data_IF_593526134964
#
_entry.id   IF_593526134964
#
_cell.length_a   1.000
_cell.length_b   1.000
_cell.length_c   1.000
_cell.angle_alpha   90.00
_cell.angle_beta   90.00
_cell.angle_gamma   90.00
#
_symmetry.space_group_name_H-M   'P 1'
#
loop_
_entity.id
_entity.type
_entity.pdbx_description
1 polymer ?
#
# COMPACT_ATOMS: atom_id res chain seq x y z
N UNK A 1 13.63 9.98 11.82
CA UNK A 1 13.58 11.32 10.71
C UNK A 1 12.66 10.75 9.41
N UNK A 2 11.36 11.33 9.80
CA UNK A 2 10.44 10.85 8.60
C UNK A 2 11.10 12.11 7.76
N UNK A 3 11.52 11.57 6.37
CA UNK A 3 11.20 12.32 5.31
C UNK A 3 9.49 13.20 4.84
N UNK A 4 9.57 14.09 5.69
CA UNK A 4 8.47 15.13 5.57
C UNK A 4 8.32 15.55 3.94
N UNK A 5 7.70 14.71 2.94
CA UNK A 5 6.88 14.80 2.12
C UNK A 5 5.83 16.10 2.45
N UNK A 6 5.74 17.28 2.79
CA UNK A 6 4.74 18.17 2.75
C UNK A 6 4.12 18.00 1.65
N UNK A 7 2.87 17.32 1.28
CA UNK A 7 2.10 17.44 0.56
C UNK A 7 1.26 18.89 0.07
N UNK A 8 1.75 19.92 0.67
CA UNK A 8 1.35 21.43 0.83
C UNK A 8 2.13 21.86 -0.66
N UNK A 9 3.02 21.03 -1.34
CA UNK A 9 3.48 21.83 -2.74
C UNK A 9 2.47 21.34 -3.68
N UNK A 10 0.84 21.79 -3.88
CA UNK A 10 0.49 21.30 -4.13
C UNK A 10 -0.34 22.62 -5.18
N UNK A 11 -0.16 24.01 -4.30
CA UNK A 11 -0.23 25.10 -5.56
C UNK A 11 0.66 26.11 -6.16
N UNK A 12 1.74 26.29 -5.20
CA UNK A 12 2.67 27.48 -6.05
C UNK A 12 4.08 27.33 -6.03
N UNK A 13 4.69 27.59 -6.82
CA UNK A 13 6.38 28.31 -7.08
C UNK A 13 7.75 27.22 -6.24
N UNK A 14 8.37 26.67 -7.43
CA UNK A 14 9.38 26.37 -7.31
C UNK A 14 10.51 26.46 -8.38
N UNK A 15 10.60 28.09 -9.07
CA UNK A 15 11.33 28.14 -9.87
C UNK A 15 12.94 28.21 -9.59
N UNK A 16 13.55 27.88 -10.20
CA UNK A 16 15.37 27.82 -10.37
C UNK A 16 15.94 26.79 -9.34
N UNK A 17 16.40 26.14 -9.76
CA UNK A 17 17.85 25.18 -9.16
C UNK A 17 18.29 23.89 -10.29
N UNK A 18 19.57 23.97 -10.51
CA UNK A 18 20.21 22.84 -11.46
C UNK A 18 20.10 21.89 -10.73
N UNK A 19 19.69 20.76 -11.19
CA UNK A 19 19.97 19.13 -11.88
C UNK A 19 21.06 18.25 -10.83
N UNK A 20 20.64 17.06 -10.49
CA UNK A 20 21.29 15.86 -10.47
C UNK A 20 20.94 15.07 -9.02
N UNK A 21 20.81 14.25 -8.57
CA UNK A 21 20.19 12.55 -9.45
C UNK A 21 18.82 12.58 -9.33
N UNK A 22 17.51 12.06 -10.07
CA UNK A 22 16.64 11.48 -9.94
C UNK A 22 15.95 10.88 -9.25
N UNK A 23 14.92 11.85 -8.04
CA UNK A 23 14.01 11.35 -7.32
C UNK A 23 12.98 11.05 -7.96
N UNK A 24 13.38 9.30 -8.89
CA UNK A 24 12.18 8.67 -9.22
C UNK A 24 11.80 7.15 -8.10
N UNK A 25 10.26 7.54 -7.86
CA UNK A 25 10.10 6.28 -7.03
C UNK A 25 9.65 5.25 -7.72
N UNK A 26 9.50 4.16 -7.31
CA UNK A 26 9.28 3.07 -6.93
C UNK A 26 8.15 1.97 -6.28
N UNK A 27 7.12 1.67 -7.43
CA UNK A 27 6.35 1.02 -6.44
C UNK A 27 5.89 -0.56 -6.86
N UNK A 28 6.16 -2.24 -5.74
CA UNK A 28 6.90 -2.70 -6.16
C UNK A 28 4.79 -3.71 -5.70
N UNK A 29 3.85 -4.00 -6.80
CA UNK A 29 3.27 -4.54 -5.99
C UNK A 29 3.30 -6.19 -6.29
N UNK A 30 2.74 -6.70 -5.06
CA UNK A 30 3.23 -8.31 -4.94
C UNK A 30 2.13 -9.06 -4.64
N UNK A 31 1.86 -9.57 -5.45
CA UNK A 31 0.15 -10.43 -4.79
C UNK A 31 -0.04 -12.20 -4.27
N UNK A 32 -0.89 -12.46 -3.31
CA UNK A 32 -0.85 -13.54 -2.91
C UNK A 32 -1.59 -15.07 -3.59
N UNK A 33 -0.54 -15.59 -3.69
CA UNK A 33 -1.54 -17.02 -4.63
C UNK A 33 -2.16 -17.71 -3.84
N UNK A 34 -3.29 -17.85 -3.86
CA UNK A 34 -3.99 -18.79 -3.34
C UNK A 34 -5.14 -19.55 -4.45
N UNK A 35 -4.92 -20.31 -4.79
CA UNK A 35 -5.19 -21.05 -6.30
C UNK A 35 -6.65 -21.94 -5.45
N UNK A 36 -8.05 -21.48 -5.36
CA UNK A 36 -9.10 -22.41 -5.33
C UNK A 36 -9.42 -22.85 -6.62
N UNK A 37 -9.21 -23.97 -6.40
CA UNK A 37 -9.95 -25.07 -7.81
C UNK A 37 -11.27 -25.14 -7.61
N UNK A 38 -12.19 -24.09 -8.17
CA UNK A 38 -13.29 -24.18 -8.55
C UNK A 38 -13.50 -25.23 -9.54
N UNK A 39 -13.91 -26.18 -9.57
CA UNK A 39 -14.33 -26.98 -10.74
C UNK A 39 -15.87 -26.22 -11.42
N UNK A 40 -15.77 -26.20 -12.62
CA UNK A 40 -16.78 -25.68 -13.57
C UNK A 40 -17.92 -27.05 -13.59
N UNK A 41 -19.39 -26.52 -13.11
CA UNK A 41 -20.20 -27.41 -13.02
C UNK A 41 -20.92 -26.84 -14.53
N UNK A 42 -21.27 -27.94 -15.23
CA UNK A 42 -21.92 -27.72 -16.66
C UNK A 42 -23.04 -27.21 -16.73
N UNK A 43 -23.12 -25.94 -17.47
CA UNK A 43 -24.07 -24.89 -17.74
C UNK A 43 -24.83 -25.82 -19.18
N UNK A 44 -26.14 -26.25 -19.06
CA UNK A 44 -26.75 -26.46 -19.90
C UNK A 44 -27.77 -25.18 -20.59
N UNK A 45 -27.45 -25.06 -22.13
CA UNK A 45 -27.68 -23.91 -22.68
C UNK A 45 -29.99 -24.16 -22.81
N UNK A 46 -30.33 -23.23 -22.85
CA UNK A 46 -31.87 -23.16 -23.10
C UNK A 46 -32.59 -21.43 -23.39
N UNK A 47 -32.20 -21.24 -24.51
CA UNK A 47 -33.35 -20.27 -25.15
C UNK A 47 -33.95 -19.76 -24.85
N UNK A 48 -34.13 -18.25 -25.26
CA UNK A 48 -34.89 -16.93 -25.72
C UNK A 48 -36.16 -16.04 -25.31
N UNK A 49 -35.79 -14.92 -25.84
CA UNK A 49 -36.90 -13.84 -25.96
C UNK A 49 -36.51 -12.72 -24.68
N UNK A 50 -36.32 -11.60 -25.06
CA UNK A 50 -36.63 -10.26 -24.31
C UNK A 50 -38.08 -9.93 -24.43
N UNK A 51 -38.52 -9.38 -23.32
CA UNK A 51 -39.09 -7.92 -23.38
C UNK A 51 -38.21 -6.68 -22.60
N UNK A 52 -37.95 -5.56 -23.09
CA UNK A 52 -38.08 -4.25 -22.31
C UNK A 52 -38.14 -4.12 -20.92
N UNK A 53 -37.44 -4.04 -20.23
CA UNK A 53 -37.21 -3.99 -18.79
C UNK A 53 -36.21 -2.81 -18.35
N UNK A 54 -36.42 -1.78 -17.78
CA UNK A 54 -35.89 -0.51 -17.23
C UNK A 54 -34.70 -1.61 -16.38
N UNK A 55 -33.89 -1.67 -16.56
CA UNK A 55 -33.02 -2.51 -15.53
C UNK A 55 -32.53 -0.70 -15.02
N UNK A 56 -33.14 -0.77 -13.15
CA UNK A 56 -32.56 -0.38 -12.58
C UNK A 56 -31.01 -1.24 -12.35
N UNK A 57 -29.83 -0.79 -12.73
CA UNK A 57 -28.69 -1.85 -12.49
C UNK A 57 -28.66 -0.93 -11.18
N UNK A 58 -28.62 -1.87 -9.82
CA UNK A 58 -28.77 -1.79 -8.83
C UNK A 58 -26.98 -1.88 -8.45
N UNK A 59 -26.33 -0.51 -8.01
CA UNK A 59 -25.36 -0.63 -8.12
C UNK A 59 -24.74 -2.07 -7.10
N UNK A 60 -24.12 -2.56 -8.18
CA UNK A 60 -23.85 -3.52 -7.30
C UNK A 60 -22.90 -3.83 -6.11
N UNK A 61 -23.58 -3.87 -4.97
CA UNK A 61 -23.02 -3.73 -3.50
C UNK A 61 -21.07 -4.12 -3.47
N UNK A 62 -20.44 -3.64 -4.43
CA UNK A 62 -19.04 -4.08 -4.23
C UNK A 62 -18.46 -3.44 -3.09
N UNK A 63 -17.76 -4.80 -2.54
CA UNK A 63 -17.48 -4.90 -0.90
C UNK A 63 -16.54 -3.61 -0.71
N UNK A 64 -16.32 -2.94 -0.24
CA UNK A 64 -15.23 -2.02 0.37
C UNK A 64 -14.19 -3.03 -0.08
N UNK A 65 -12.93 -2.18 -0.06
CA UNK A 65 -11.48 -2.54 -0.33
C UNK A 65 -10.87 -2.46 0.78
N UNK A 66 -10.44 -3.51 1.77
CA UNK A 66 -9.88 -3.33 3.22
C UNK A 66 -8.29 -3.17 2.88
N UNK A 67 -7.88 -2.08 3.09
CA UNK A 67 -7.01 -0.92 3.10
C UNK A 67 -5.76 -1.06 4.55
N UNK A 68 -4.83 -1.90 4.60
CA UNK A 68 -3.74 -1.51 6.05
C UNK A 68 -3.15 -0.72 5.81
N UNK A 69 -2.59 0.46 5.85
CA UNK A 69 -1.21 0.84 5.91
C UNK A 69 -0.59 0.14 6.83
N UNK A 70 0.95 0.18 6.63
CA UNK A 70 1.99 -0.51 7.74
C UNK A 70 3.22 0.45 8.08
N UNK A 71 3.33 1.15 9.33
CA UNK A 71 4.66 2.09 9.72
C UNK A 71 4.40 3.35 8.94
N UNK A 72 3.08 4.09 8.94
CA UNK A 72 2.77 5.08 8.31
C UNK A 72 3.49 6.10 9.51
N UNK A 73 4.26 6.91 9.84
CA UNK A 73 5.01 7.49 10.39
C UNK A 73 4.02 8.55 10.74
N UNK A 74 4.14 9.40 10.68
CA UNK A 74 3.04 10.99 11.01
C UNK A 74 1.51 10.65 10.71
N UNK A 75 0.97 9.79 9.91
CA UNK A 75 0.17 9.13 9.78
C UNK A 75 -0.81 10.24 8.35
N UNK A 76 0.02 10.96 7.75
CA UNK A 76 0.17 11.62 6.51
C UNK A 76 -0.98 11.07 5.26
N UNK A 77 0.02 10.09 5.43
CA UNK A 77 -0.27 9.69 3.77
C UNK A 77 -1.71 8.67 3.91
N UNK A 78 -1.83 7.55 5.24
CA UNK A 78 -3.66 7.67 5.98
C UNK A 78 -4.14 8.66 5.37
N UNK A 79 -3.85 9.59 5.95
CA UNK A 79 -4.65 10.65 5.76
C UNK A 79 -5.39 11.06 4.43
N UNK A 80 -4.37 10.92 3.53
CA UNK A 80 -4.18 11.48 2.40
C UNK A 80 -5.27 10.70 1.44
N UNK A 81 -5.39 9.23 1.94
CA UNK A 81 -5.82 8.03 1.44
C UNK A 81 -7.30 8.33 1.62
N UNK A 82 -7.83 8.42 3.20
CA UNK A 82 -8.38 9.03 3.38
C UNK A 82 -9.58 9.76 3.37
N UNK A 83 -8.76 10.91 2.55
CA UNK A 83 -9.30 12.23 1.87
C UNK A 83 -9.75 12.00 0.19
N UNK A 84 -8.84 10.98 -0.14
CA UNK A 84 -9.07 10.95 -1.86
C UNK A 84 -10.24 9.69 -1.58
N UNK A 85 -10.42 8.40 -1.05
CA UNK A 85 -11.00 7.43 -1.20
C UNK A 85 -12.10 7.51 -0.42
N UNK A 86 -12.21 7.96 0.76
CA UNK A 86 -13.35 8.09 1.33
C UNK A 86 -13.66 7.16 1.66
N UNK A 87 -15.49 7.17 1.74
CA UNK A 87 -16.74 5.57 1.48
C UNK A 87 -15.75 4.31 0.56
N UNK A 88 -14.77 4.54 -0.16
CA UNK A 88 -14.90 3.63 -1.56
C UNK A 88 -14.23 2.65 -0.43
N UNK A 89 -13.41 2.88 0.18
CA UNK A 89 -12.14 1.49 1.12
C UNK A 89 -12.90 1.61 2.38
N UNK A 90 -12.17 0.32 3.25
CA UNK A 90 -11.71 0.29 4.48
C UNK A 90 -10.56 0.51 4.66
N UNK A 91 -10.32 1.78 5.48
CA UNK A 91 -8.98 2.17 6.15
C UNK A 91 -8.53 1.48 7.13
N UNK A 92 -7.78 0.73 7.80
CA UNK A 92 -7.27 1.56 8.88
C UNK A 92 -5.40 1.44 9.18
N UNK A 93 -4.99 2.64 9.15
CA UNK A 93 -4.05 3.18 9.55
C UNK A 93 -3.00 2.63 10.85
N UNK A 94 -2.06 1.91 10.80
CA UNK A 94 -0.73 1.65 11.10
C UNK A 94 0.39 2.41 11.40
N UNK A 95 1.19 2.91 12.81
CA UNK A 95 2.51 3.15 12.91
C UNK A 95 3.24 2.13 14.03
N UNK A 96 4.46 1.93 13.55
CA UNK A 96 5.78 1.32 14.70
C UNK A 96 5.70 2.38 16.03
N UNK A 97 5.24 3.72 16.23
CA UNK A 97 5.24 4.13 17.56
C UNK A 97 4.67 4.13 18.30
N UNK A 98 4.33 4.00 19.63
CA UNK A 98 3.01 4.66 20.44
C UNK A 98 2.36 5.90 19.83
N UNK A 99 1.21 5.83 20.26
CA UNK A 99 0.60 7.10 20.62
C UNK A 99 1.63 8.27 21.26
N UNK A 100 1.71 8.47 21.94
CA UNK A 100 2.57 9.78 22.81
C UNK A 100 3.91 9.59 22.05
N UNK A 101 4.59 8.77 21.65
CA UNK A 101 5.87 8.94 21.22
C UNK A 101 5.47 9.54 19.14
N UNK A 102 4.62 9.13 18.53
CA UNK A 102 4.30 9.54 17.85
C UNK A 102 3.79 11.37 17.61
N UNK A 103 3.17 11.50 19.03
CA UNK A 103 2.80 12.57 19.04
C UNK A 103 3.84 14.31 19.60
N UNK A 104 5.04 13.28 20.02
CA UNK A 104 6.38 13.64 20.55
C UNK A 104 7.51 13.69 19.20
N UNK A 105 7.22 13.05 18.29
CA UNK A 105 8.26 12.87 17.31
C UNK A 105 7.48 14.24 15.97
N UNK A 106 6.32 13.83 15.56
CA UNK A 106 6.07 14.47 14.66
C UNK A 106 4.66 15.90 15.45
N UNK A 107 5.22 16.73 15.47
CA UNK A 107 4.59 17.85 15.11
C UNK A 107 2.83 18.09 14.77
N UNK A 108 2.76 17.54 12.84
CA UNK A 108 1.83 17.06 12.23
C UNK A 108 0.64 15.93 12.97
N UNK A 109 1.44 15.15 13.83
CA UNK A 109 0.28 13.93 13.98
C UNK A 109 -0.97 14.36 14.78
N UNK A 110 -1.07 14.79 15.60
CA UNK A 110 -1.90 15.26 16.16
C UNK A 110 -2.75 16.01 15.44
N UNK A 111 -2.81 16.41 14.28
CA UNK A 111 -3.95 17.11 13.14
C UNK A 111 -4.58 15.94 12.77
N UNK A 112 -3.34 14.56 12.28
CA UNK A 112 -3.64 14.07 11.26
C UNK A 112 -4.57 12.98 12.26
N UNK A 113 -3.92 12.38 13.58
CA UNK A 113 -4.97 11.73 14.37
C UNK A 113 -6.51 12.35 14.58
N UNK A 114 -6.71 13.26 14.42
CA UNK A 114 -7.73 13.81 14.84
C UNK A 114 -8.94 13.28 13.67
N UNK A 115 -8.27 14.06 12.89
CA UNK A 115 -8.89 14.08 11.21
C UNK A 115 -8.84 12.44 10.88
N UNK A 116 -8.28 11.55 11.18
CA UNK A 116 -8.59 10.58 10.91
C UNK A 116 -9.83 9.30 11.80
N UNK A 117 -10.00 9.87 12.90
CA UNK A 117 -10.61 9.76 13.97
C UNK A 117 -12.02 10.35 13.47
N UNK A 118 -12.13 11.46 13.21
CA UNK A 118 -13.26 12.24 12.84
C UNK A 118 -13.59 11.74 11.44
N UNK A 119 -12.71 10.82 10.87
CA UNK A 119 -13.22 10.37 9.55
C UNK A 119 -13.53 8.56 9.46
N UNK A 120 -13.54 8.41 11.28
CA UNK A 120 -13.97 7.07 11.24
C UNK A 120 -12.51 5.90 10.94
N UNK A 121 -11.25 6.12 10.74
CA UNK A 121 -10.70 5.22 10.27
C UNK A 121 -9.66 4.75 11.91
N UNK A 122 -9.77 3.77 11.82
CA UNK A 122 -9.03 2.85 12.53
C UNK A 122 -7.14 3.25 12.86
N UNK A 123 -7.07 3.41 14.17
CA UNK A 123 -5.57 3.77 14.08
C UNK A 123 -5.25 2.35 14.97
N UNK A 124 -3.52 1.96 14.61
CA UNK A 124 -3.17 1.11 15.46
C UNK A 124 -1.81 1.68 15.32
N UNK A 125 -1.65 1.83 17.03
CA UNK A 125 -0.06 2.11 17.32
C UNK A 125 0.65 0.66 17.90
N UNK A 126 2.06 0.72 17.69
CA UNK A 126 2.83 -0.29 17.76
C UNK A 126 3.05 -1.00 17.05
N UNK A 127 2.93 -1.40 15.55
CA UNK A 127 2.62 -2.11 14.78
C UNK A 127 4.01 -2.64 14.31
N UNK A 128 4.84 -3.73 14.47
CA UNK A 128 5.99 -4.40 13.78
C UNK A 128 5.51 -4.62 12.07
N UNK A 129 6.11 -4.36 11.20
CA UNK A 129 6.24 -4.69 10.07
C UNK A 129 6.44 -5.96 9.86
N UNK A 130 7.69 -6.50 11.08
CA UNK A 130 8.16 -7.78 11.03
C UNK A 130 6.96 -8.78 11.50
N UNK A 131 6.55 -8.37 12.60
CA UNK A 131 5.25 -9.65 13.19
C UNK A 131 3.76 -9.20 13.06
N UNK A 132 3.49 -9.01 12.28
CA UNK A 132 2.04 -8.46 11.82
C UNK A 132 1.25 -9.90 12.31
N UNK A 133 0.60 -9.79 13.45
CA UNK A 133 -0.71 -10.56 14.00
C UNK A 133 -1.54 -10.66 13.13
N UNK A 134 -2.34 -12.21 13.01
CA UNK A 134 -3.28 -12.50 12.77
C UNK A 134 -4.79 -11.62 12.68
N UNK A 135 -5.56 -11.54 11.79
CA UNK A 135 -6.28 -10.76 12.23
C UNK A 135 -7.76 -11.29 11.46
N UNK A 136 -9.46 -11.04 12.17
CA UNK A 136 -10.15 -12.01 11.53
C UNK A 136 -10.69 -11.28 10.11
N UNK A 137 -10.55 -10.19 9.79
CA UNK A 137 -10.71 -9.23 8.42
C UNK A 137 -9.05 -9.18 8.21
N UNK A 138 -8.94 -10.13 7.35
CA UNK A 138 -7.77 -9.90 6.45
C UNK A 138 -7.64 -8.21 5.44
N UNK A 139 -6.49 -8.02 5.20
CA UNK A 139 -6.61 -7.09 4.28
C UNK A 139 -6.48 -7.50 2.88
N UNK A 140 -7.03 -6.87 1.67
CA UNK A 140 -6.91 -6.73 0.46
C UNK A 140 -6.15 -6.43 0.02
N UNK A 141 -5.68 -4.81 0.86
CA UNK A 141 -4.21 -4.43 0.32
C UNK A 141 -3.41 -3.85 1.46
N UNK A 142 -2.12 -4.28 1.50
CA UNK A 142 -1.15 -4.34 2.63
C UNK A 142 -0.30 -3.06 2.14
N UNK A 143 0.32 -1.70 2.97
CA UNK A 143 0.68 -0.72 1.86
C UNK A 143 2.15 -0.63 2.75
N UNK A 144 3.03 -0.61 2.52
CA UNK A 144 4.43 -0.01 3.21
C UNK A 144 5.31 0.70 2.38
N UNK A 145 5.18 2.14 3.01
CA UNK A 145 5.63 2.60 1.95
C UNK A 145 6.91 3.30 2.90
N UNK A 146 7.58 3.76 2.16
CA UNK A 146 9.32 4.10 2.33
C UNK A 146 10.01 3.15 3.98
N UNK A 147 9.69 2.01 3.81
CA UNK A 147 10.21 1.24 4.95
C UNK A 147 11.57 1.32 5.26
N UNK A 148 11.73 1.90 6.93
CA UNK A 148 13.08 2.25 7.39
C UNK A 148 13.58 1.52 8.63
N UNK A 149 14.24 1.32 9.26
CA UNK A 149 14.84 1.19 10.58
C UNK A 149 15.03 2.21 11.68
N UNK A 150 15.03 3.47 11.25
CA UNK A 150 15.36 4.36 12.23
C UNK A 150 16.21 4.77 12.74
N UNK A 151 18.09 4.15 12.31
CA UNK A 151 18.44 3.97 12.30
C UNK A 151 19.82 5.71 11.58
N UNK A 152 19.95 6.22 12.10
CA UNK A 152 20.54 7.31 11.82
C UNK A 152 21.75 7.75 11.46
N UNK A 153 22.71 6.53 11.40
CA UNK A 153 24.06 6.32 11.31
C UNK A 153 24.43 5.06 10.66
N UNK A 154 25.05 5.22 8.97
CA UNK A 154 25.52 4.42 8.37
C UNK A 154 26.52 4.75 7.83
N UNK A 155 28.00 4.31 7.79
CA UNK A 155 28.82 5.14 7.00
C UNK A 155 29.58 3.81 5.67
N UNK A 156 28.11 2.46 5.65
CA UNK A 156 28.15 1.95 4.77
C UNK A 156 26.84 1.75 4.05
N UNK A 157 26.70 2.05 2.37
CA UNK A 157 25.55 1.59 2.02
C UNK A 157 25.18 0.60 1.96
N UNK A 158 25.94 -0.56 1.60
CA UNK A 158 25.69 -2.28 1.24
C UNK A 158 25.44 -2.53 2.35
N UNK A 159 25.98 -2.19 4.12
CA UNK A 159 25.28 -2.59 4.76
C UNK A 159 23.70 -2.18 5.32
N UNK A 160 23.40 -0.84 4.90
CA UNK A 160 22.24 -0.34 5.36
C UNK A 160 21.62 -1.51 4.31
N UNK A 161 21.51 -0.83 3.15
CA UNK A 161 21.18 -2.57 2.34
C UNK A 161 20.90 -3.45 2.55
N UNK A 162 21.99 -4.34 2.58
CA UNK A 162 21.54 -5.66 3.65
C UNK A 162 20.40 -5.52 5.03
N UNK A 163 20.46 -4.23 5.62
CA UNK A 163 19.47 -4.77 6.57
C UNK A 163 18.02 -4.21 6.65
N UNK A 164 17.91 -3.47 5.39
CA UNK A 164 16.74 -3.53 4.47
C UNK A 164 16.07 -4.22 3.82
N UNK A 165 17.07 -5.43 3.28
CA UNK A 165 16.84 -6.63 2.92
C UNK A 165 16.21 -7.58 3.57
N UNK A 166 16.66 -7.77 5.05
CA UNK A 166 16.11 -8.34 6.47
C UNK A 166 14.86 -7.71 6.72
N UNK A 167 14.85 -6.53 6.56
CA UNK A 167 13.42 -5.59 7.13
C UNK A 167 12.52 -6.08 6.20
N UNK A 168 12.68 -6.10 4.71
CA UNK A 168 11.24 -6.33 4.04
C UNK A 168 11.40 -7.83 4.02
N UNK A 169 12.33 -8.87 3.93
CA UNK A 169 11.99 -10.64 3.84
C UNK A 169 10.86 -11.02 4.64
N UNK A 170 11.38 -10.23 6.47
CA UNK A 170 10.38 -10.83 7.42
C UNK A 170 8.75 -10.32 6.48
N UNK A 171 8.80 -8.45 6.13
CA UNK A 171 7.36 -7.96 6.17
C UNK A 171 7.27 -8.98 5.28
N UNK A 172 7.23 -9.60 4.35
CA UNK A 172 6.70 -10.29 3.09
C UNK A 172 5.99 -11.57 3.66
N UNK A 173 7.18 -12.14 4.96
CA UNK A 173 6.78 -13.44 5.36
C UNK A 173 5.93 -13.58 6.21
N UNK A 174 5.66 -11.79 6.90
CA UNK A 174 4.30 -11.30 7.83
C UNK A 174 3.17 -11.10 6.99
N UNK A 175 2.91 -10.39 5.77
CA UNK A 175 2.49 -10.51 4.95
C UNK A 175 1.29 -11.77 4.69
N UNK A 176 2.08 -12.60 3.98
CA UNK A 176 1.56 -13.94 3.70
C UNK A 176 0.51 -14.50 4.87
N UNK A 177 0.71 -14.40 6.11
CA UNK A 177 -0.23 -14.75 7.37
C UNK A 177 -1.50 -14.09 7.48
N UNK A 178 -1.20 -12.82 6.77
CA UNK A 178 -2.40 -11.95 7.23
C UNK A 178 -3.31 -11.30 6.28
N UNK A 179 -2.92 -11.83 5.18
CA UNK A 179 -3.62 -11.33 3.84
C UNK A 179 -4.61 -12.58 3.26
N UNK A 180 -5.40 -12.17 2.59
CA UNK A 180 -6.31 -12.99 2.03
C UNK A 180 -5.71 -13.58 0.46
N UNK A 181 -6.78 -14.63 -0.02
CA UNK A 181 -6.40 -15.09 -1.17
C UNK A 181 -6.81 -13.67 -2.08
N UNK A 182 -5.57 -13.59 -3.68
CA UNK A 182 -5.46 -12.60 -4.18
C UNK A 182 -5.14 -11.24 -3.30
N UNK A 183 -4.73 -11.17 -2.47
CA UNK A 183 -4.20 -10.12 -1.80
C UNK A 183 -3.00 -9.38 -1.80
N UNK A 184 -2.90 -8.26 -1.86
CA UNK A 184 -1.75 -6.91 -2.43
C UNK A 184 -0.94 -6.83 -1.60
N UNK A 185 0.58 -6.98 -1.69
CA UNK A 185 1.39 -5.98 -1.19
C UNK A 185 1.85 -4.86 -1.89
N UNK A 186 1.46 -3.79 -1.54
CA UNK A 186 2.23 -2.72 -1.88
C UNK A 186 3.78 -1.92 -1.49
N UNK A 187 4.73 -2.37 -2.06
CA UNK A 187 6.20 -1.38 -1.19
C UNK A 187 6.47 -0.54 -2.11
N UNK A 188 6.38 0.91 -1.64
CA UNK A 188 6.98 2.13 -2.39
C UNK A 188 8.57 2.42 -1.64
N UNK A 189 9.55 2.80 -2.73
CA UNK A 189 10.72 3.41 -2.75
C UNK A 189 11.34 3.71 -3.45
N UNK A 190 12.16 4.85 -3.15
CA UNK A 190 12.81 5.73 -3.60
C UNK A 190 14.44 5.67 -4.18
N UNK A 191 14.75 6.22 -5.55
CA UNK A 191 16.18 6.13 -5.98
C UNK A 191 16.09 4.97 -6.69
N UNK A 192 17.41 4.31 -5.82
CA UNK A 192 18.22 2.89 -6.46
C UNK A 192 17.62 2.06 -5.26
N UNK A 193 16.91 2.42 -4.44
CA UNK A 193 16.37 1.28 -3.48
C UNK A 193 15.92 -0.26 -4.08
N UNK A 194 15.10 -0.04 -5.19
CA UNK A 194 14.18 -1.08 -5.58
C UNK A 194 15.50 -2.43 -5.85
N UNK A 195 16.12 -1.69 -6.57
CA UNK A 195 17.44 -2.33 -7.06
C UNK A 195 18.39 -2.82 -6.44
N UNK A 196 19.20 -1.96 -5.30
CA UNK A 196 20.29 -1.95 -4.22
C UNK A 196 19.87 -3.44 -3.07
N UNK A 197 18.41 -2.65 -2.86
CA UNK A 197 17.36 -3.81 -1.97
C UNK A 197 17.15 -4.82 -2.38
N UNK A 198 17.51 -5.32 -3.64
CA UNK A 198 16.91 -6.41 -4.37
C UNK A 198 15.27 -6.40 -3.94
N UNK A 199 14.49 -5.67 -3.93
CA UNK A 199 13.18 -6.36 -3.52
C UNK A 199 12.08 -7.06 -4.19
N UNK A 200 12.24 -6.86 -5.18
CA UNK A 200 11.75 -8.24 -6.40
C UNK A 200 12.21 -9.33 -6.42
N UNK A 201 13.33 -9.78 -5.98
CA UNK A 201 14.41 -11.17 -5.53
C UNK A 201 13.81 -11.56 -3.96
N UNK A 202 13.42 -10.46 -3.30
CA UNK A 202 12.89 -11.42 -1.61
C UNK A 202 11.73 -11.25 -1.74
N UNK A 203 10.53 -10.52 -2.47
CA UNK A 203 9.13 -11.17 -3.32
C UNK A 203 9.05 -12.44 -3.66
N UNK A 204 10.32 -12.68 -4.27
CA UNK A 204 10.14 -14.21 -5.15
C UNK A 204 10.32 -15.46 -4.02
N UNK A 205 10.61 -14.71 -3.09
CA UNK A 205 11.49 -15.95 -2.57
C UNK A 205 10.43 -16.21 -1.13
N UNK A 206 9.11 -15.78 -1.27
CA UNK A 206 7.88 -15.48 -0.05
C UNK A 206 6.86 -16.43 -1.35
N UNK A 207 5.98 -16.98 -0.89
CA UNK A 207 4.52 -17.29 -1.84
C UNK A 207 3.89 -16.53 -2.50
N UNK A 208 4.22 -15.16 -2.06
CA UNK A 208 4.03 -13.71 -3.27
C UNK A 208 4.38 -13.86 -4.66
N UNK A 209 3.46 -13.75 -5.14
CA UNK A 209 3.95 -13.64 -7.21
C UNK A 209 4.09 -11.83 -7.13
N UNK A 210 5.02 -11.46 -7.92
CA UNK A 210 5.43 -9.59 -8.30
C UNK A 210 4.66 -9.91 -9.60
N UNK A 211 3.37 -9.07 -9.44
CA UNK A 211 2.41 -8.56 -10.68
C UNK A 211 3.09 -7.71 -11.11
N UNK A 212 3.97 -6.13 -10.53
CA UNK A 212 4.44 -4.96 -11.28
C UNK A 212 5.46 -4.35 -10.66
N UNK A 213 6.27 -4.02 -11.32
CA UNK A 213 7.27 -3.06 -10.64
C UNK A 213 7.09 -1.52 -11.62
N UNK A 214 6.70 -0.59 -11.43
CA UNK A 214 6.59 0.12 -11.73
C UNK A 214 7.43 1.42 -11.21
N UNK A 215 8.16 2.10 -12.33
CA UNK A 215 8.51 3.87 -11.71
C UNK A 215 7.32 4.29 -11.70
N UNK A 216 7.05 5.03 -10.55
CA UNK A 216 5.83 6.35 -10.10
C UNK A 216 6.14 7.79 -10.89
N UNK A 217 5.56 8.00 -12.00
CA UNK A 217 5.38 9.65 -11.73
C UNK A 217 4.57 10.55 -10.89
N UNK A 218 4.70 11.71 -10.92
CA UNK A 218 3.72 12.56 -9.95
C UNK A 218 2.40 12.36 -10.22
N UNK A 219 2.06 12.28 -11.46
CA UNK A 219 0.52 11.76 -11.66
C UNK A 219 0.49 10.56 -11.84
N UNK A 220 0.81 9.60 -11.59
CA UNK A 220 0.59 7.70 -11.24
C UNK A 220 0.62 7.57 -9.58
N UNK A 221 1.51 8.30 -8.75
CA UNK A 221 1.65 8.84 -7.22
C UNK A 221 0.80 8.25 -6.95
N UNK A 222 -0.37 9.27 -6.82
CA UNK A 222 -2.01 8.88 -6.46
C UNK A 222 -2.50 7.66 -7.16
N UNK A 223 -2.02 7.16 -7.93
CA UNK A 223 -2.43 5.67 -8.58
C UNK A 223 -2.16 4.76 -7.75
N UNK A 224 -0.30 4.65 -7.77
CA UNK A 224 0.21 3.44 -6.98
C UNK A 224 -0.23 3.31 -5.64
N UNK A 225 -0.23 4.72 -4.88
CA UNK A 225 -0.41 4.57 -3.47
C UNK A 225 -1.64 4.52 -3.36
N UNK A 226 -2.88 4.63 -4.36
CA UNK A 226 -4.06 4.85 -4.31
C UNK A 226 -4.69 3.97 -4.89
N UNK A 227 -4.39 2.39 -4.88
CA UNK A 227 -5.28 1.33 -5.38
C UNK A 227 -5.26 0.90 -6.88
N UNK A 228 -3.68 1.57 -7.43
CA UNK A 228 -3.87 0.85 -8.71
C UNK A 228 -4.02 -0.95 -9.34
N UNK A 229 -4.54 -1.12 -7.82
CA UNK A 229 -4.28 -2.70 -8.15
C UNK A 229 -5.95 -3.08 -8.35
N UNK A 230 -6.91 -2.01 -8.34
CA UNK A 230 -8.60 -2.35 -8.53
C UNK A 230 -9.18 -1.93 -9.77
N UNK A 231 -8.08 -1.52 -11.11
CA UNK A 231 -8.13 -2.06 -12.46
C UNK A 231 -7.95 -2.99 -12.65
N UNK A 232 -8.90 -4.59 -12.93
CA UNK A 232 -8.30 -5.67 -13.39
C UNK A 232 -7.46 -5.31 -14.76
N UNK A 233 -6.58 -5.76 -15.31
CA UNK A 233 -6.11 -5.91 -16.05
C UNK A 233 -6.87 -6.27 -17.10
N UNK A 234 -7.70 -5.49 -18.28
CA UNK A 234 -8.52 -6.02 -19.33
C UNK A 234 -7.31 -6.67 -20.25
N UNK A 235 -7.16 -7.99 -20.04
CA UNK A 235 -7.29 -8.41 -21.56
C UNK A 235 -7.15 -8.44 -22.82
N UNK A 236 -6.98 -7.60 -23.33
CA UNK A 236 -7.11 -7.42 -24.50
C UNK A 236 -6.65 -8.74 -25.41
N UNK A 237 -8.33 -9.30 -25.96
CA UNK A 237 -8.16 -10.16 -26.52
C UNK A 237 -7.71 -10.30 -28.34
#
# INVERSE_FOLDING_TARGET
FAIHFPLSVCHQGFLGGKAATSNRLTAILVQSHLSVVSQPSPLTCASQSHPERSMYVQPSCRRRVHVLTVGDGDLSYSLALARCFGTEISLTASTLLSMSSLLSTYAAGKQCIAELSARGVAIEYGVDACTLAPRPKRPDVLIFNYPHLGTSGLVDEAAHARRHQVLLAHFFRAAERILGPDGVVAVTLCGAQPRNWRVEALAARSTLVLEASRAVTRESAVQVGGLAVLEPSRVEG
#
